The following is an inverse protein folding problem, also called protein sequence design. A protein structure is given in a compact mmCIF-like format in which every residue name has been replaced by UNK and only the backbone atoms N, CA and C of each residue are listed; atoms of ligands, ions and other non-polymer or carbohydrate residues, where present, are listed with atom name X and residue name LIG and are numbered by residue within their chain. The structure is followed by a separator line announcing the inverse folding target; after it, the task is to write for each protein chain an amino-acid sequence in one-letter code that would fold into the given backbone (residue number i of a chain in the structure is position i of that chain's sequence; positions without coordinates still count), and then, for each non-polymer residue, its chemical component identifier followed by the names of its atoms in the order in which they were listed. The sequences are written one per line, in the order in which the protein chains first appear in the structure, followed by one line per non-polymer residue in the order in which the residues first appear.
data_IF_657633139461
#
_entry.id   IF_657633139461
#
_cell.length_a   1.000
_cell.length_b   1.000
_cell.length_c   1.000
_cell.angle_alpha   90.00
_cell.angle_beta   90.00
_cell.angle_gamma   90.00
#
_symmetry.space_group_name_H-M   'P 1'
#
loop_
_entity.id
_entity.type
_entity.pdbx_description
1 polymer ?
#
# COMPACT_ATOMS: atom_id res chain seq x y z
N UNK A 1 13.93 -7.07 5.32
CA UNK A 1 12.56 -6.16 4.74
C UNK A 1 11.59 -6.43 4.22
N UNK A 2 10.61 -6.29 4.45
CA UNK A 2 8.48 -6.76 4.20
C UNK A 2 8.40 -7.28 5.49
N UNK A 3 9.05 -7.39 6.90
CA UNK A 3 8.50 -7.93 7.89
C UNK A 3 7.46 -7.01 8.35
N UNK A 4 6.15 -8.11 8.92
CA UNK A 4 4.97 -7.35 9.42
C UNK A 4 5.14 -7.14 10.56
N UNK A 5 4.73 -5.42 10.98
CA UNK A 5 4.93 -4.95 12.40
C UNK A 5 3.57 -5.04 13.20
N UNK A 6 3.77 -5.53 14.12
CA UNK A 6 2.54 -5.57 15.22
C UNK A 6 2.23 -4.95 16.42
N UNK A 7 1.26 -4.97 17.14
CA UNK A 7 1.44 -4.53 18.27
C UNK A 7 0.21 -5.45 19.01
N UNK A 8 -0.22 -5.06 20.29
CA UNK A 8 -1.21 -6.06 21.15
C UNK A 8 -2.50 -6.14 20.33
N UNK A 9 -3.21 -5.10 19.51
CA UNK A 9 -4.21 -5.19 19.11
C UNK A 9 -4.64 -5.55 17.34
N UNK A 10 -3.58 -5.11 16.88
CA UNK A 10 -3.46 -5.63 15.09
C UNK A 10 -2.01 -5.68 14.49
N UNK A 11 -2.22 -5.19 13.17
CA UNK A 11 -1.31 -4.82 12.48
C UNK A 11 -0.74 -3.02 12.22
N UNK A 12 0.61 -3.06 12.22
CA UNK A 12 0.74 -1.65 12.55
C UNK A 12 1.41 -1.27 11.62
N UNK A 13 1.80 -1.74 10.63
CA UNK A 13 2.56 -1.67 9.35
C UNK A 13 3.63 -3.02 9.02
N UNK A 14 4.55 -2.31 8.04
CA UNK A 14 5.87 -3.23 7.29
C UNK A 14 7.04 -2.15 7.17
N UNK A 15 8.26 -2.96 7.91
CA UNK A 15 9.54 -2.87 7.81
C UNK A 15 9.55 -2.78 5.95
N UNK A 16 10.14 -1.46 5.73
CA UNK A 16 10.20 -0.90 4.43
C UNK A 16 12.05 -0.32 4.37
N UNK A 17 12.57 -0.06 5.61
CA UNK A 17 14.05 0.05 5.21
C UNK A 17 14.94 -0.59 6.67
N UNK A 18 15.89 -1.99 6.59
CA UNK A 18 17.03 -1.86 7.61
C UNK A 18 17.42 -1.33 7.75
N UNK A 19 18.14 -1.06 9.21
CA UNK A 19 19.94 -0.37 9.51
C UNK A 19 20.10 -1.27 10.70
N UNK A 20 21.93 -1.38 11.00
CA UNK A 20 21.94 -2.01 11.71
C UNK A 20 21.41 -2.08 13.06
N UNK A 21 21.20 -1.11 13.51
CA UNK A 21 20.38 -1.26 14.84
C UNK A 21 19.29 -0.79 14.93
N UNK A 22 18.59 -0.37 13.56
CA UNK A 22 16.86 0.55 13.36
C UNK A 22 16.00 -0.18 11.97
N UNK A 23 15.02 0.43 12.10
CA UNK A 23 14.18 -0.07 10.98
C UNK A 23 13.17 1.05 11.00
N UNK A 24 13.14 1.54 9.47
CA UNK A 24 11.58 2.33 9.31
C UNK A 24 10.09 1.41 8.75
N UNK A 25 9.69 1.66 9.48
CA UNK A 25 8.49 1.22 9.45
C UNK A 25 6.79 2.18 8.37
N UNK A 26 6.67 1.42 7.31
CA UNK A 26 5.65 2.38 7.21
C UNK A 26 4.42 1.73 7.02
N UNK A 27 3.63 2.72 7.75
CA UNK A 27 2.70 1.91 8.65
C UNK A 27 0.87 1.92 7.64
N UNK A 28 0.03 0.86 8.16
CA UNK A 28 -0.93 0.68 7.21
C UNK A 28 -2.03 1.98 7.05
N UNK A 29 -1.77 3.11 7.76
CA UNK A 29 -2.63 4.27 7.23
C UNK A 29 -1.95 5.21 6.53
N UNK A 30 -0.57 5.24 5.75
CA UNK A 30 0.24 5.47 5.00
C UNK A 30 -0.57 5.49 3.83
N UNK A 31 -0.72 6.55 2.54
CA UNK A 31 -1.36 6.33 1.28
C UNK A 31 -0.59 5.25 0.57
N UNK A 32 0.31 5.02 0.39
CA UNK A 32 0.95 3.76 -0.83
C UNK A 32 1.06 2.64 0.36
N UNK A 33 0.02 2.35 1.59
CA UNK A 33 0.53 1.46 1.88
C UNK A 33 -0.31 0.05 1.73
N UNK A 34 -0.36 -1.42 1.51
CA UNK A 34 -0.93 -2.28 0.88
C UNK A 34 -1.23 -3.48 1.36
N UNK A 35 -2.20 -3.56 2.17
CA UNK A 35 -2.45 -5.22 2.87
C UNK A 35 -3.57 -5.89 2.24
N UNK A 36 -3.57 -7.02 2.04
CA UNK A 36 -4.19 -7.98 1.20
C UNK A 36 -5.11 -8.93 2.69
N UNK A 37 -5.99 -8.73 2.57
CA UNK A 37 -6.83 -8.88 3.47
C UNK A 37 -8.27 -9.92 3.34
N UNK A 38 -9.21 -10.48 4.56
CA UNK A 38 -10.20 -10.96 4.02
C UNK A 38 -11.36 -10.46 4.95
N UNK A 39 -12.30 -10.74 5.00
CA UNK A 39 -13.15 -10.21 5.74
C UNK A 39 -13.80 -11.88 7.11
N UNK A 40 -13.50 -11.81 7.77
CA UNK A 40 -13.01 -13.12 9.16
C UNK A 40 -14.44 -13.75 8.70
N UNK A 41 -15.49 -13.25 8.78
CA UNK A 41 -16.77 -13.84 9.10
C UNK A 41 -17.32 -14.48 7.81
N UNK A 42 -17.12 -14.40 6.27
CA UNK A 42 -17.02 -14.39 5.35
C UNK A 42 -15.95 -14.83 4.23
N UNK A 43 -15.01 -14.49 4.32
CA UNK A 43 -13.49 -15.11 3.87
C UNK A 43 -13.40 -14.38 2.40
N UNK A 44 -15.10 -13.27 1.93
CA UNK A 44 -14.38 -12.48 1.43
C UNK A 44 -12.86 -11.62 1.04
N UNK A 45 -12.30 -11.62 0.23
CA UNK A 45 -11.18 -11.26 -0.43
C UNK A 45 -11.33 -10.16 -0.75
N UNK A 46 -10.27 -8.91 -0.36
CA UNK A 46 -10.09 -7.59 -0.76
C UNK A 46 -8.62 -7.25 -0.52
N UNK A 47 -8.49 -5.75 -0.32
CA UNK A 47 -7.05 -5.40 -0.63
C UNK A 47 -7.59 -3.51 0.20
N UNK A 48 -6.48 -3.38 1.21
CA UNK A 48 -6.74 -2.60 2.00
C UNK A 48 -5.78 -0.95 2.21
N UNK A 49 -6.37 -0.04 1.76
CA UNK A 49 -5.14 0.62 1.58
C UNK A 49 -5.40 1.67 2.47
N UNK A 50 -4.17 2.43 3.11
CA UNK A 50 -4.17 3.44 3.79
C UNK A 50 -4.88 4.88 2.78
N UNK A 51 -5.57 5.55 3.53
CA UNK A 51 -6.22 7.18 2.91
C UNK A 51 -6.05 8.20 3.95
N UNK A 52 -5.10 8.93 3.94
CA UNK A 52 -4.61 9.59 4.98
C UNK A 52 -5.34 10.64 4.47
N UNK A 53 -6.47 11.25 5.53
CA UNK A 53 -7.86 12.71 5.28
C UNK A 53 -8.76 11.76 5.47
N UNK A 54 -8.93 10.34 5.62
CA UNK A 54 -10.31 9.70 5.89
C UNK A 54 -10.18 9.60 7.39
N UNK A 55 -10.87 10.95 7.97
CA UNK A 55 -11.34 10.78 9.79
C UNK A 55 -10.12 9.93 11.05
N UNK A 56 -10.48 8.79 11.44
CA UNK A 56 -9.77 8.09 12.41
C UNK A 56 -8.63 7.31 12.20
N UNK A 57 -7.72 7.69 11.18
CA UNK A 57 -6.85 6.69 10.85
C UNK A 57 -6.98 6.27 9.33
N UNK A 58 -7.64 6.67 8.52
CA UNK A 58 -8.91 5.93 7.43
C UNK A 58 -7.98 5.19 6.54
N UNK A 59 -8.56 3.88 6.74
CA UNK A 59 -8.49 2.74 5.83
C UNK A 59 -9.46 2.49 4.74
N UNK A 60 -9.82 2.23 3.76
CA UNK A 60 -10.51 1.69 2.22
C UNK A 60 -9.86 0.39 1.82
N UNK A 61 -11.14 -0.06 2.06
CA UNK A 61 -11.11 -1.79 1.95
C UNK A 61 -11.90 -1.42 -0.16
N UNK A 62 -10.89 -1.97 -0.75
CA UNK A 62 -10.73 -1.60 -2.15
C UNK A 62 -11.69 -3.34 -2.76
N UNK A 63 -12.33 -3.14 -3.83
CA UNK A 63 -12.43 -4.30 -5.23
C UNK A 63 -13.36 -5.06 -3.89
N UNK A 64 -14.58 -4.33 -3.28
CA UNK A 64 -15.49 -5.32 -2.87
C UNK A 64 -16.48 -5.42 -3.99
N UNK A 65 -17.14 -6.46 -4.68
CA UNK A 65 -18.31 -6.04 -5.66
C UNK A 65 -19.43 -5.76 -4.95
N UNK A 66 -20.42 -5.03 -5.18
CA UNK A 66 -21.10 -4.58 -5.08
C UNK A 66 -22.15 -5.40 -3.69
N UNK A 67 -22.41 -6.60 -4.99
CA UNK A 67 -23.56 -7.75 -4.19
C UNK A 67 -22.55 -8.57 -3.18
N UNK A 68 -21.29 -8.35 -2.36
CA UNK A 68 -20.75 -8.88 -1.38
C UNK A 68 -20.74 -8.66 -0.25
N UNK A 69 -21.00 -9.57 0.70
CA UNK A 69 -21.54 -9.65 2.27
C UNK A 69 -21.01 -9.40 3.18
N UNK A 70 -20.18 -7.70 3.20
CA UNK A 70 -19.39 -7.11 3.91
C UNK A 70 -20.95 -6.24 4.61
N UNK A 71 -19.89 -5.68 6.24
CA UNK A 71 -21.23 -5.20 6.97
C UNK A 71 -20.34 -4.70 7.88
N UNK A 72 -20.63 -3.19 8.06
CA UNK A 72 -20.12 -2.66 9.29
C UNK A 72 -20.18 -3.52 10.47
N UNK A 73 -18.58 -3.03 11.13
CA UNK A 73 -18.49 -4.17 12.53
C UNK A 73 -18.14 -5.41 11.79
N UNK A 74 -17.53 -5.71 10.53
CA UNK A 74 -16.40 -7.12 10.48
C UNK A 74 -15.47 -6.74 10.52
N UNK A 75 -14.62 -7.93 10.70
CA UNK A 75 -13.23 -7.80 11.21
C UNK A 75 -12.40 -8.15 9.92
N UNK A 76 -11.69 -7.55 9.83
CA UNK A 76 -10.45 -7.64 8.48
C UNK A 76 -9.43 -8.24 9.32
N UNK A 77 -8.97 -9.55 8.40
CA UNK A 77 -7.80 -10.12 8.94
C UNK A 77 -6.65 -10.31 7.41
N UNK A 78 -5.31 -10.17 7.58
CA UNK A 78 -4.32 -10.31 6.44
C UNK A 78 -4.89 -12.15 5.85
N UNK A 79 -5.08 -11.99 4.95
CA UNK A 79 -5.13 -13.13 3.50
C UNK A 79 -3.98 -13.82 3.46
N UNK A 80 -2.58 -13.67 3.66
CA UNK A 80 -1.04 -14.06 3.39
C UNK A 80 -1.48 -14.54 1.93
N UNK A 81 -2.09 -13.99 1.19
CA UNK A 81 -2.35 -14.35 -0.70
C UNK A 81 -0.83 -13.65 -1.11
N UNK A 82 -0.33 -12.80 -0.21
CA UNK A 82 1.49 -12.42 -0.84
C UNK A 82 2.48 -13.09 -0.61
N UNK A 83 2.51 -13.88 0.36
CA UNK A 83 3.37 -14.35 1.21
C UNK A 83 4.21 -13.78 2.17
N UNK A 84 3.83 -12.47 2.31
CA UNK A 84 4.57 -11.41 3.09
C UNK A 84 3.97 -11.51 4.66
N UNK A 85 2.61 -11.07 4.44
CA UNK A 85 1.68 -11.35 5.82
C UNK A 85 1.40 -12.79 5.98
N UNK A 86 1.74 -12.93 7.76
CA UNK A 86 0.89 -14.87 7.77
C UNK A 86 -0.55 -14.74 7.90
N UNK A 87 -1.26 -15.09 7.18
CA UNK A 87 -2.86 -15.25 7.15
C UNK A 87 -2.97 -14.89 8.61
N UNK A 88 -4.25 -14.32 9.12
CA UNK A 88 -4.37 -14.39 10.72
C UNK A 88 -4.63 -13.13 11.04
N UNK A 89 -3.83 -12.14 10.71
CA UNK A 89 -2.80 -10.90 11.68
C UNK A 89 -4.73 -10.04 11.51
N UNK A 90 -5.14 -9.63 12.23
CA UNK A 90 -5.96 -8.49 12.67
C UNK A 90 -5.49 -7.08 11.99
N UNK A 91 -6.19 -6.51 10.96
CA UNK A 91 -6.36 -4.84 10.95
C UNK A 91 -6.58 -4.13 11.05
N UNK A 92 -7.93 -4.24 10.47
CA UNK A 92 -8.97 -3.31 10.80
C UNK A 92 -10.49 -3.85 10.90
N UNK A 93 -11.46 -2.98 11.39
CA UNK A 93 -12.73 -2.87 11.33
C UNK A 93 -13.44 -1.93 10.61
N UNK A 94 -14.62 -2.69 9.32
CA UNK A 94 -15.46 -1.43 8.84
C UNK A 94 -16.53 -0.74 9.73
N UNK A 95 -16.30 0.41 9.55
CA UNK A 95 -16.81 1.67 9.85
C UNK A 95 -18.33 2.36 9.29
N UNK A 96 -17.74 2.15 7.60
CA UNK A 96 -18.78 2.33 6.93
C UNK A 96 -18.55 1.47 6.04
N UNK A 97 -20.00 0.99 4.58
CA UNK A 97 -20.39 0.82 3.76
C UNK A 97 -21.25 1.71 2.42
N UNK A 98 -20.19 1.90 1.95
CA UNK A 98 -20.94 2.60 0.37
C UNK A 98 -21.31 1.92 -0.89
N UNK A 99 -22.70 1.82 -0.91
CA UNK A 99 -22.97 1.12 -2.64
C UNK A 99 -23.83 1.89 -3.13
N UNK A 100 -23.02 2.59 -4.56
CA UNK A 100 -23.55 3.58 -5.41
C UNK A 100 -24.29 2.06 -6.98
N UNK A 101 -25.61 2.63 -6.88
CA UNK A 101 -26.08 1.97 -7.85
C UNK A 101 -25.64 1.93 -9.43
N UNK A 102 -24.87 2.81 -9.45
CA UNK A 102 -24.01 2.83 -11.36
C UNK A 102 -22.43 1.94 -10.55
N UNK A 103 -21.74 2.11 -9.68
CA UNK A 103 -20.82 1.05 -9.32
C UNK A 103 -20.63 -0.18 -9.36
N UNK A 104 -19.66 -1.14 -9.91
CA UNK A 104 -19.53 -2.18 -9.90
C UNK A 104 -18.94 -2.74 -8.30
N UNK A 105 -18.01 -1.77 -8.07
CA UNK A 105 -17.81 -2.28 -6.41
C UNK A 105 -18.28 -1.17 -5.15
N UNK A 106 -18.49 -1.38 -4.10
CA UNK A 106 -18.68 -0.94 -2.91
C UNK A 106 -17.54 -0.37 -2.67
N UNK A 107 -17.37 1.30 -1.94
CA UNK A 107 -17.14 1.59 -1.08
C UNK A 107 -17.10 1.48 0.66
N UNK A 108 -15.66 1.13 0.96
CA UNK A 108 -16.07 0.37 2.15
C UNK A 108 -14.72 0.78 3.39
N UNK A 109 -14.97 1.63 4.13
CA UNK A 109 -14.45 2.38 5.14
C UNK A 109 -14.06 1.54 6.02
N UNK A 110 -12.73 1.59 6.85
CA UNK A 110 -12.25 1.04 8.31
C UNK A 110 -11.43 1.78 8.99
N UNK A 111 -11.75 1.56 10.21
CA UNK A 111 -10.77 1.83 11.17
C UNK A 111 -9.20 0.81 11.44
N UNK A 112 -8.35 1.10 11.75
CA UNK A 112 -7.12 0.54 12.26
C UNK A 112 -7.51 -0.10 13.43
N UNK A 113 -6.82 -1.42 13.61
CA UNK A 113 -7.18 -1.67 14.83
C UNK A 113 -5.67 -1.71 15.88
N UNK A 114 -4.69 -1.48 15.24
CA UNK A 114 -3.27 -1.55 15.58
C UNK A 114 -3.55 0.29 16.24
N UNK A 115 -2.80 0.51 17.17
CA UNK A 115 -2.52 1.65 17.88
C UNK A 115 -1.11 2.56 17.07
N UNK A 116 -1.48 3.44 15.52
CA UNK A 116 -0.53 3.96 14.90
C UNK A 116 -0.36 5.18 14.99
N UNK A 117 -1.24 5.56 16.18
CA UNK A 117 -0.24 6.87 16.58
C UNK A 117 -0.01 7.06 18.16
N UNK A 118 0.07 5.72 18.92
CA UNK A 118 0.88 5.61 20.27
C UNK A 118 1.39 4.01 20.62
N UNK A 119 1.85 3.50 19.83
CA UNK A 119 2.62 2.53 19.30
C UNK A 119 4.35 2.47 20.12
N UNK A 120 4.13 1.80 21.68
CA UNK A 120 5.18 2.24 22.51
C UNK A 120 6.10 1.11 22.19
N UNK A 121 5.68 0.04 21.84
CA UNK A 121 6.35 -1.42 22.33
C UNK A 121 5.32 -2.26 20.34
N UNK A 122 6.04 -2.77 20.17
CA UNK A 122 6.31 -3.64 18.85
C UNK A 122 6.89 -4.91 18.20
N UNK A 123 5.93 -5.86 18.28
CA UNK A 123 6.41 -7.11 17.54
C UNK A 123 6.83 -7.24 15.82
N UNK A 124 8.13 -7.31 15.60
CA UNK A 124 8.79 -7.54 14.12
C UNK A 124 8.25 -8.78 13.63
N UNK A 125 7.48 -9.27 12.95
CA UNK A 125 7.33 -11.03 12.57
C UNK A 125 8.31 -11.44 11.52
N UNK A 126 9.05 -12.22 11.88
CA UNK A 126 9.57 -12.86 10.19
C UNK A 126 8.42 -13.01 9.21
N UNK A 127 8.86 -12.60 7.91
CA UNK A 127 7.76 -12.50 6.86
C UNK A 127 8.30 -14.25 6.33
N UNK A 128 6.70 -14.31 5.70
CA UNK A 128 7.08 -15.81 5.03
C UNK A 128 7.96 -16.03 4.17
N UNK A 129 7.84 -14.81 3.09
CA UNK A 129 8.93 -14.32 1.93
C UNK A 129 9.31 -13.28 1.82
N UNK A 130 11.12 -13.17 2.18
CA UNK A 130 11.39 -12.02 2.18
C UNK A 130 11.44 -11.09 1.03
N UNK A 131 11.25 -9.61 0.98
CA UNK A 131 11.29 -9.06 0.11
C UNK A 131 12.88 -8.91 0.12
N UNK A 132 12.95 -8.45 -1.43
CA UNK A 132 14.40 -8.49 -1.87
C UNK A 132 15.15 -6.77 -1.56
N UNK A 133 15.84 -6.86 -1.16
CA UNK A 133 16.39 -5.17 -0.55
C UNK A 133 16.23 -4.82 -2.33
N UNK A 134 15.56 -3.40 -2.29
CA UNK A 134 15.77 -2.19 -2.79
C UNK A 134 17.31 -1.72 -3.29
N UNK A 135 17.34 -1.71 -5.12
CA UNK A 135 18.47 -1.67 -4.90
C UNK A 135 19.02 -0.36 -4.17
N UNK A 136 20.08 0.01 -4.22
CA UNK A 136 21.30 1.14 -3.53
C UNK A 136 20.55 2.21 -4.37
N UNK A 137 19.73 3.30 -3.66
CA UNK A 137 19.89 4.38 -4.73
C UNK A 137 21.11 5.08 -5.22
N UNK A 138 21.65 4.53 -6.16
CA UNK A 138 23.08 5.35 -6.57
C UNK A 138 22.80 6.84 -6.78
N UNK A 139 23.73 7.40 -6.22
CA UNK A 139 23.53 8.98 -6.47
C UNK A 139 23.91 9.28 -7.82
N UNK A 140 22.78 9.38 -8.74
CA UNK A 140 22.17 9.76 -10.08
C UNK A 140 23.32 10.83 -9.88
N UNK A 141 24.38 10.85 -10.50
CA UNK A 141 25.13 12.33 -10.63
C UNK A 141 24.93 12.05 -11.88
N UNK A 142 24.09 13.33 -11.82
CA UNK A 142 23.50 14.15 -13.29
C UNK A 142 24.58 14.21 -14.36
N UNK A 143 24.68 13.34 -14.90
CA UNK A 143 25.83 13.34 -16.22
C UNK A 143 24.76 14.34 -17.29
N UNK A 144 25.09 15.52 -17.69
CA UNK A 144 24.79 16.18 -18.44
C UNK A 144 25.06 15.39 -19.68
N UNK A 145 23.88 14.72 -20.67
CA UNK A 145 23.76 14.55 -22.21
C UNK A 145 24.66 15.66 -22.56
N UNK A 146 25.69 15.23 -23.39
CA UNK A 146 26.09 16.17 -24.60
C UNK A 146 24.88 16.29 -25.49
N UNK A 147 24.08 17.57 -25.79
CA UNK A 147 23.20 17.71 -27.22
C UNK A 147 24.28 17.70 -28.11
N UNK A 148 23.79 16.67 -29.18
CA UNK A 148 24.51 16.42 -30.58
C UNK A 148 23.88 18.17 -31.24
N UNK A 149 25.09 18.58 -31.96
CA UNK A 149 24.67 20.06 -32.63
C UNK A 149 23.84 19.17 -34.24
N UNK A 150 22.36 19.56 -34.11
CA UNK A 150 21.69 19.59 -35.67
C UNK A 150 22.53 20.47 -36.38
N UNK A 151 23.08 19.55 -37.88
CA UNK A 151 24.05 20.17 -38.59
C UNK A 151 23.19 21.09 -39.22
N UNK A 152 23.79 21.95 -39.73
CA UNK A 152 22.52 23.12 -40.92
C UNK A 152 22.70 22.57 -41.95
N UNK A 153 21.86 22.03 -42.98
CA UNK A 153 21.50 22.49 -44.02
C UNK A 153 20.91 23.32 -44.79
N UNK A 154 21.65 24.12 -45.58
CA UNK A 154 21.47 25.17 -46.59
C UNK A 154 22.31 25.07 -47.72
N UNK A 155 22.18 25.91 -48.73
CA UNK A 155 20.72 25.75 -49.79
C UNK A 155 21.27 25.19 -51.10
N UNK A 156 20.13 25.31 -52.21
CA UNK A 156 20.82 25.63 -53.59
C UNK A 156 19.20 26.17 -53.89
N UNK A 157 19.50 27.22 -54.98
CA UNK A 157 18.91 28.68 -55.60
C UNK A 157 17.88 27.91 -56.94
N UNK A 158 17.26 29.00 -57.21
CA UNK A 158 16.33 29.07 -58.21
C UNK A 158 16.61 28.27 -59.76
N UNK A 159 15.30 28.65 -60.12
CA UNK A 159 14.99 28.78 -61.97
C UNK A 159 13.07 28.76 -62.68
N UNK A 160 12.90 29.86 -62.13
CA UNK A 160 12.15 30.11 -63.57
C UNK A 160 10.90 29.11 -64.04
N UNK A 161 9.41 29.17 -64.15
CA UNK A 161 9.00 29.75 -65.18
C UNK A 161 7.46 30.17 -64.82
#
# INVERSE_FOLDING_TARGET
LGSPVIDETGLLGQVTRDYPLSAEVTLITDRDAVVPVQIQRTGERGVLYGEPGLGQGGLELRWMPTAADVRVGDLLVTSGVDGIYTAGLRVARVTAVVRQRDTAFARVICAPLADVEGGRHVLVLKPLTPLAPAPPADIVKSGAVPRKPHAASVPAAAGAR
#
